data_IF_640878503567
#
_entry.id   IF_640878503567
#
_cell.length_a   1.000
_cell.length_b   1.000
_cell.length_c   1.000
_cell.angle_alpha   90.00
_cell.angle_beta   90.00
_cell.angle_gamma   90.00
#
_symmetry.space_group_name_H-M   'P 1'
#
loop_
_entity.id
_entity.type
_entity.pdbx_description
1 polymer ?
#
# COMPACT_ATOMS: atom_id res chain seq x y z
N UNK A 1 -5.43 -11.73 -5.66
CA UNK A 1 -6.48 -11.45 -4.78
C UNK A 1 -6.90 -9.98 -4.61
N UNK A 2 -8.41 -10.13 -5.05
CA UNK A 2 -8.84 -8.33 -5.39
C UNK A 2 -8.90 -8.18 -3.39
N UNK A 3 -8.91 -7.27 -3.22
CA UNK A 3 -8.98 -6.37 -1.66
C UNK A 3 -9.99 -6.08 -1.60
N UNK A 4 -11.03 -6.68 -0.46
CA UNK A 4 -12.34 -6.00 -0.01
C UNK A 4 -11.82 -4.56 0.75
N UNK A 5 -13.02 -4.27 1.01
CA UNK A 5 -13.40 -2.92 1.36
C UNK A 5 -12.25 -2.31 2.66
N UNK A 6 -11.36 -1.86 2.46
CA UNK A 6 -11.01 -0.85 3.80
C UNK A 6 -9.89 -0.10 2.86
N UNK A 7 -9.47 1.56 3.02
CA UNK A 7 -8.47 2.48 2.00
C UNK A 7 -7.12 2.28 2.98
N UNK A 8 -6.67 1.17 1.43
CA UNK A 8 -5.16 1.95 0.84
C UNK A 8 -4.89 0.40 0.36
N UNK A 9 -4.85 0.68 -0.96
CA UNK A 9 -4.43 0.42 -2.18
C UNK A 9 -4.74 0.35 -3.62
N UNK A 10 -3.87 1.09 -4.32
CA UNK A 10 -4.29 1.03 -5.62
C UNK A 10 -3.71 0.26 -6.60
N UNK A 11 -3.88 -0.45 -7.35
CA UNK A 11 -2.45 -0.92 -7.94
C UNK A 11 -1.46 -0.54 -8.78
N UNK A 12 -0.76 -0.85 -9.21
CA UNK A 12 0.14 -0.38 -10.34
C UNK A 12 -0.41 -0.71 -11.63
N UNK A 13 -0.47 0.33 -12.35
CA UNK A 13 -0.51 0.20 -13.57
C UNK A 13 0.88 -0.35 -14.42
N UNK A 14 0.75 -1.95 -15.24
CA UNK A 14 1.81 -2.55 -15.80
C UNK A 14 2.10 -1.91 -17.15
N UNK A 15 2.94 -0.73 -17.31
CA UNK A 15 3.38 -0.21 -18.80
C UNK A 15 4.13 -1.69 -19.37
N UNK A 16 3.01 -2.85 -20.07
CA UNK A 16 4.26 -3.43 -21.00
C UNK A 16 4.28 -2.96 -22.00
N UNK A 17 6.21 -3.36 -22.04
CA UNK A 17 6.73 -2.97 -23.31
C UNK A 17 6.89 -4.08 -24.06
N UNK A 18 6.73 -4.50 -25.32
CA UNK A 18 7.28 -5.55 -26.15
C UNK A 18 8.29 -5.46 -26.41
N UNK A 19 9.15 -6.44 -26.48
CA UNK A 19 10.39 -6.69 -26.83
C UNK A 19 10.83 -8.58 -27.41
N UNK A 20 10.15 -8.43 -28.69
CA UNK A 20 11.00 -9.70 -29.22
C UNK A 20 11.68 -9.93 -30.53
N UNK A 21 12.64 -10.38 -30.10
CA UNK A 21 13.45 -11.41 -31.54
C UNK A 21 14.95 -11.04 -31.81
N UNK A 22 15.41 -12.95 -31.31
CA UNK A 22 16.43 -13.54 -32.44
C UNK A 22 17.80 -13.21 -31.98
N UNK A 23 18.86 -14.09 -31.21
CA UNK A 23 19.57 -15.29 -32.43
C UNK A 23 20.26 -15.98 -32.10
N UNK A 24 20.29 -17.26 -32.77
CA UNK A 24 20.54 -18.73 -32.40
C UNK A 24 21.97 -18.95 -32.80
N UNK A 25 22.49 -20.24 -32.26
CA UNK A 25 23.93 -21.00 -32.55
C UNK A 25 25.03 -20.52 -32.12
N UNK A 26 26.33 -20.96 -31.93
CA UNK A 26 26.25 -22.46 -31.64
C UNK A 26 27.64 -23.26 -30.68
N UNK A 27 27.97 -24.07 -30.20
CA UNK A 27 28.81 -25.34 -29.53
C UNK A 27 30.05 -25.38 -29.60
N UNK A 28 31.11 -25.22 -28.99
CA UNK A 28 31.85 -26.58 -28.30
C UNK A 28 32.37 -26.34 -27.04
N UNK A 29 32.41 -27.56 -26.33
CA UNK A 29 32.84 -27.79 -24.87
C UNK A 29 33.99 -28.27 -24.54
N UNK A 30 34.32 -27.67 -23.08
CA UNK A 30 35.14 -29.02 -22.03
C UNK A 30 35.14 -27.84 -20.92
N UNK A 31 36.28 -28.63 -19.46
CA UNK A 31 35.21 -29.09 -18.62
C UNK A 31 35.14 -28.79 -17.49
N UNK A 32 33.94 -28.92 -16.36
CA UNK A 32 34.25 -28.88 -14.97
C UNK A 32 34.64 -28.06 -14.15
N UNK A 33 33.77 -26.91 -13.47
CA UNK A 33 33.67 -26.91 -12.20
C UNK A 33 32.17 -26.27 -12.96
N UNK A 34 31.69 -26.49 -11.30
CA UNK A 34 30.24 -26.81 -11.36
C UNK A 34 29.52 -25.10 -11.31
N UNK A 35 29.61 -24.75 -12.08
CA UNK A 35 29.08 -23.27 -12.99
C UNK A 35 27.84 -23.21 -13.36
N UNK A 36 26.79 -23.18 -12.19
CA UNK A 36 25.71 -22.94 -13.00
C UNK A 36 25.82 -22.02 -14.40
N UNK A 37 25.21 -22.59 -15.07
CA UNK A 37 25.32 -21.73 -16.73
C UNK A 37 24.33 -20.13 -16.46
N UNK A 38 25.22 -19.22 -16.63
CA UNK A 38 24.46 -17.84 -16.60
C UNK A 38 23.14 -17.82 -16.86
N UNK A 39 23.08 -18.72 -18.04
CA UNK A 39 21.77 -18.40 -18.84
C UNK A 39 20.44 -19.41 -18.17
N UNK A 40 20.88 -20.42 -17.49
CA UNK A 40 20.18 -21.21 -17.12
C UNK A 40 19.81 -20.61 -15.56
N UNK A 41 20.54 -20.03 -14.72
CA UNK A 41 20.22 -19.02 -13.44
C UNK A 41 19.07 -17.88 -14.24
N UNK A 42 19.49 -17.22 -15.16
CA UNK A 42 18.25 -16.13 -15.63
C UNK A 42 17.53 -16.80 -15.82
N UNK A 43 16.97 -17.91 -16.40
CA UNK A 43 15.82 -18.24 -16.99
C UNK A 43 14.95 -18.75 -15.71
N UNK A 44 15.79 -19.24 -14.42
CA UNK A 44 15.01 -19.92 -13.34
C UNK A 44 14.52 -18.47 -12.56
N UNK A 45 15.59 -17.82 -12.58
CA UNK A 45 15.18 -16.26 -11.84
C UNK A 45 13.80 -15.90 -12.30
N UNK A 46 13.69 -15.85 -13.79
CA UNK A 46 12.31 -15.09 -14.62
C UNK A 46 10.83 -15.81 -14.05
N UNK A 47 11.32 -16.80 -13.68
CA UNK A 47 9.43 -18.00 -13.58
C UNK A 47 9.47 -17.29 -11.77
N UNK A 48 10.15 -17.03 -11.21
CA UNK A 48 9.69 -16.44 -9.83
C UNK A 48 9.64 -15.17 -9.50
N UNK A 49 7.93 -15.47 -8.64
CA UNK A 49 7.00 -14.79 -8.37
C UNK A 49 7.56 -13.35 -7.59
N UNK A 50 6.98 -12.65 -8.27
CA UNK A 50 8.18 -10.74 -7.73
C UNK A 50 7.52 -11.01 -6.40
N UNK A 51 6.42 -11.43 -5.26
CA UNK A 51 6.98 -11.60 -3.86
C UNK A 51 8.27 -12.40 -2.85
N UNK A 52 8.46 -13.30 -3.87
CA UNK A 52 9.48 -14.25 -3.83
C UNK A 52 11.15 -14.45 -3.96
N UNK A 53 10.68 -13.24 -4.92
CA UNK A 53 12.32 -12.73 -5.42
C UNK A 53 13.33 -12.44 -4.51
N UNK A 54 12.91 -11.76 -3.56
CA UNK A 54 13.86 -11.30 -2.25
C UNK A 54 14.75 -12.38 -2.11
N UNK A 55 14.34 -13.40 -1.92
CA UNK A 55 14.61 -14.73 -1.07
C UNK A 55 15.33 -15.64 -1.96
N UNK A 56 14.47 -16.11 -3.30
CA UNK A 56 14.89 -17.28 -4.24
C UNK A 56 15.84 -16.82 -5.39
N UNK A 57 15.51 -15.49 -5.08
CA UNK A 57 16.67 -15.35 -6.93
C UNK A 57 17.48 -15.44 -6.28
N UNK A 58 18.78 -16.20 -7.45
CA UNK A 58 19.88 -17.36 -7.03
C UNK A 58 21.27 -16.46 -8.05
N UNK A 59 22.22 -16.27 -7.52
CA UNK A 59 23.55 -15.90 -7.90
C UNK A 59 24.37 -16.67 -7.71
N UNK A 60 25.46 -17.00 -8.26
CA UNK A 60 26.60 -17.89 -8.00
C UNK A 60 27.34 -17.40 -6.42
N UNK A 61 27.02 -16.56 -5.60
CA UNK A 61 27.52 -16.21 -4.61
C UNK A 61 26.12 -16.90 -3.70
N UNK A 62 24.73 -16.81 -4.03
CA UNK A 62 23.71 -17.35 -2.75
C UNK A 62 24.24 -18.80 -3.02
N UNK A 63 24.45 -19.24 -4.18
CA UNK A 63 24.69 -20.63 -4.42
C UNK A 63 25.36 -20.72 -3.11
N UNK A 64 26.92 -20.71 -3.05
CA UNK A 64 27.81 -20.58 -2.18
C UNK A 64 27.09 -20.14 -1.09
N UNK A 65 26.85 -19.31 -0.53
CA UNK A 65 26.32 -18.97 0.85
C UNK A 65 25.60 -19.88 1.29
N UNK A 66 24.10 -20.50 0.20
CA UNK A 66 23.78 -21.38 0.42
C UNK A 66 23.74 -22.66 1.04
N UNK A 67 25.24 -23.00 0.09
CA UNK A 67 25.67 -24.60 0.16
C UNK A 67 26.79 -24.04 1.78
N UNK A 68 27.00 -23.50 2.46
CA UNK A 68 28.01 -23.14 3.69
C UNK A 68 26.23 -23.20 4.79
N UNK A 69 25.38 -22.31 4.82
CA UNK A 69 24.25 -22.80 5.51
C UNK A 69 24.15 -24.10 5.29
N UNK A 70 24.23 -25.05 4.23
CA UNK A 70 23.39 -26.25 4.80
C UNK A 70 23.80 -27.52 5.57
N UNK A 71 25.96 -26.70 5.87
CA UNK A 71 27.00 -27.59 6.26
C UNK A 71 26.45 -26.99 8.03
N UNK A 72 25.96 -25.68 8.00
CA UNK A 72 26.11 -25.55 9.29
C UNK A 72 24.58 -25.83 9.88
N UNK A 73 23.40 -25.75 9.48
CA UNK A 73 21.72 -26.43 9.87
C UNK A 73 21.01 -26.75 9.11
N UNK A 74 20.50 -27.70 9.45
CA UNK A 74 19.11 -29.00 8.81
C UNK A 74 18.79 -27.75 7.78
N UNK A 75 18.35 -28.40 6.52
CA UNK A 75 17.03 -28.03 6.03
C UNK A 75 15.93 -27.57 6.36
N UNK A 76 15.07 -28.31 7.65
CA UNK A 76 14.29 -28.22 8.14
C UNK A 76 14.57 -26.63 9.11
N UNK A 77 15.44 -26.04 9.18
CA UNK A 77 15.83 -24.65 9.76
C UNK A 77 15.70 -24.27 9.12
N UNK A 78 16.36 -24.31 8.22
CA UNK A 78 16.66 -23.03 7.25
C UNK A 78 15.54 -22.49 6.77
N UNK A 79 14.51 -23.60 6.36
CA UNK A 79 13.10 -23.24 5.71
C UNK A 79 12.33 -22.50 6.48
N UNK A 80 12.42 -22.66 7.74
CA UNK A 80 11.54 -22.07 8.86
C UNK A 80 12.10 -20.14 9.14
N UNK A 81 13.56 -20.40 9.33
CA UNK A 81 14.59 -19.34 9.26
C UNK A 81 13.95 -18.15 8.01
N UNK A 82 13.70 -19.11 6.74
CA UNK A 82 13.65 -18.17 5.36
C UNK A 82 11.76 -17.66 5.38
N UNK A 83 11.02 -18.83 6.14
CA UNK A 83 9.40 -18.38 6.55
C UNK A 83 9.86 -17.12 7.30
N UNK A 84 9.95 -17.37 8.54
CA UNK A 84 10.36 -16.21 9.30
C UNK A 84 10.60 -14.75 8.70
N UNK A 85 11.64 -15.00 7.85
CA UNK A 85 12.01 -13.51 6.94
C UNK A 85 11.06 -12.90 6.17
N UNK A 86 10.40 -13.66 5.57
CA UNK A 86 9.11 -13.81 4.66
C UNK A 86 8.08 -12.79 5.11
N UNK A 87 7.63 -13.45 6.92
CA UNK A 87 6.90 -13.01 7.47
C UNK A 87 7.44 -11.71 7.74
N UNK A 88 8.68 -11.19 7.81
CA UNK A 88 9.08 -10.20 8.78
C UNK A 88 8.38 -8.89 7.47
N UNK A 89 7.88 -9.37 6.44
CA UNK A 89 7.60 -8.22 5.57
C UNK A 89 6.56 -8.66 4.80
N UNK A 90 5.30 -7.11 4.64
CA UNK A 90 4.53 -7.14 3.79
C UNK A 90 4.44 -7.82 2.52
N UNK A 91 3.30 -8.45 1.85
CA UNK A 91 3.25 -9.35 0.59
C UNK A 91 3.67 -7.68 -0.46
N UNK A 92 3.02 -6.67 -0.40
CA UNK A 92 2.92 -5.73 -1.18
C UNK A 92 4.63 -5.19 -1.51
N UNK A 93 5.08 -4.92 0.07
CA UNK A 93 6.59 -4.62 0.45
C UNK A 93 7.49 -5.59 -0.75
N UNK A 94 7.02 -7.01 -0.55
CA UNK A 94 7.95 -7.81 -0.83
C UNK A 94 7.84 -8.06 -2.66
N UNK A 95 6.70 -7.30 -3.19
CA UNK A 95 6.45 -7.32 -4.65
C UNK A 95 7.10 -6.11 -4.83
N UNK A 96 6.98 -5.35 -4.48
CA UNK A 96 8.22 -3.80 -4.88
C UNK A 96 9.52 -3.84 -4.47
N UNK A 97 9.99 -4.77 -3.64
CA UNK A 97 11.32 -5.49 -3.77
C UNK A 97 11.83 -6.56 -4.58
N UNK A 98 11.07 -7.02 -4.71
CA UNK A 98 11.47 -8.40 -6.08
C UNK A 98 11.13 -7.57 -7.40
N UNK A 99 10.66 -6.73 -7.83
CA UNK A 99 10.48 -5.40 -9.32
C UNK A 99 11.82 -4.62 -9.08
N UNK A 100 12.30 -4.49 -7.72
CA UNK A 100 13.67 -3.70 -7.57
C UNK A 100 15.03 -4.68 -8.37
N UNK A 101 14.68 -6.30 -7.90
CA UNK A 101 15.50 -6.90 -8.05
C UNK A 101 15.78 -7.49 -9.65
N UNK A 102 14.46 -7.38 -10.44
CA UNK A 102 14.17 -7.81 -11.61
C UNK A 102 15.08 -6.52 -12.61
N UNK A 103 14.79 -5.37 -11.87
CA UNK A 103 14.70 -4.04 -13.08
C UNK A 103 16.59 -4.10 -12.83
N UNK A 104 17.26 -4.46 -11.75
CA UNK A 104 18.74 -4.43 -11.36
C UNK A 104 19.23 -5.27 -12.35
N UNK A 105 18.90 -6.46 -12.27
CA UNK A 105 19.36 -7.32 -13.21
C UNK A 105 19.03 -7.84 -14.71
N UNK A 106 17.71 -6.54 -15.35
CA UNK A 106 17.52 -6.39 -16.76
C UNK A 106 18.76 -5.41 -16.95
N UNK A 107 19.10 -4.59 -15.88
CA UNK A 107 19.92 -3.43 -16.19
C UNK A 107 21.32 -4.21 -16.68
N UNK A 108 21.98 -5.21 -15.68
CA UNK A 108 22.99 -5.83 -15.51
C UNK A 108 23.14 -6.95 -16.90
N UNK A 109 21.88 -7.54 -17.10
CA UNK A 109 22.13 -8.21 -18.45
C UNK A 109 22.22 -7.10 -19.61
N UNK A 110 21.30 -5.81 -19.89
CA UNK A 110 21.94 -5.23 -21.11
C UNK A 110 23.50 -4.63 -21.13
N UNK A 111 23.63 -3.99 -19.59
CA UNK A 111 25.18 -3.93 -19.58
C UNK A 111 26.36 -4.81 -19.91
N UNK A 112 25.96 -5.92 -19.74
CA UNK A 112 26.90 -7.60 -19.99
C UNK A 112 27.72 -7.45 -18.81
N UNK A 113 27.07 -7.14 -17.44
CA UNK A 113 27.38 -7.64 -16.60
C UNK A 113 27.41 -8.80 -15.62
N UNK A 114 28.53 -9.36 -15.58
CA UNK A 114 28.77 -11.00 -15.32
C UNK A 114 27.75 -10.80 -14.15
N UNK A 115 27.24 -12.00 -13.74
CA UNK A 115 26.54 -12.61 -12.48
C UNK A 115 27.37 -12.62 -11.00
N UNK A 116 28.75 -12.97 -11.69
CA UNK A 116 29.43 -12.75 -10.26
C UNK A 116 29.64 -11.71 -9.66
N UNK A 117 29.69 -11.08 -10.55
CA UNK A 117 29.75 -9.41 -9.88
C UNK A 117 28.54 -8.63 -9.65
N UNK A 118 27.57 -9.14 -9.74
CA UNK A 118 25.99 -8.64 -9.33
C UNK A 118 25.59 -8.64 -7.72
N UNK A 119 26.30 -9.79 -6.95
CA UNK A 119 26.82 -9.88 -5.28
C UNK A 119 28.08 -10.09 -4.79
N UNK A 120 28.45 -9.75 -4.10
CA UNK A 120 27.93 -8.44 -3.28
C UNK A 120 27.86 -7.48 -4.65
N UNK A 121 26.98 -6.78 -5.36
CA UNK A 121 26.84 -5.55 -6.08
C UNK A 121 28.28 -3.95 -5.18
N UNK A 122 28.82 -3.60 -6.38
CA UNK A 122 29.96 -2.33 -5.71
C UNK A 122 29.18 -0.98 -5.43
N UNK A 123 29.69 -0.64 -5.03
CA UNK A 123 29.24 1.15 -4.73
C UNK A 123 29.11 1.45 -5.88
N UNK A 124 29.81 1.47 -7.19
CA UNK A 124 29.64 2.38 -8.80
C UNK A 124 28.58 1.40 -9.47
N UNK A 125 28.21 -0.05 -9.16
CA UNK A 125 27.34 -0.79 -9.91
C UNK A 125 26.04 -0.58 -9.65
N UNK A 126 25.68 -0.46 -8.07
CA UNK A 126 24.99 0.46 -7.22
C UNK A 126 24.64 2.12 -7.97
N UNK A 127 25.59 2.61 -8.10
CA UNK A 127 25.25 3.78 -8.23
C UNK A 127 25.12 4.28 -10.24
N UNK A 128 25.72 3.52 -11.01
CA UNK A 128 25.27 3.33 -12.41
C UNK A 128 23.89 2.46 -12.33
N UNK A 129 23.48 1.64 -11.60
CA UNK A 129 22.28 1.33 -11.69
C UNK A 129 20.92 2.72 -11.46
N UNK A 130 21.52 3.43 -10.26
CA UNK A 130 20.36 4.67 -10.45
C UNK A 130 20.69 5.57 -11.47
N UNK A 131 21.72 5.65 -11.66
CA UNK A 131 21.95 6.77 -12.73
C UNK A 131 21.61 6.34 -14.31
N UNK A 132 21.63 5.18 -14.68
CA UNK A 132 20.64 4.92 -15.62
C UNK A 132 18.94 4.96 -15.79
N UNK A 133 18.39 5.01 -14.44
CA UNK A 133 17.18 5.22 -14.02
C UNK A 133 16.84 6.47 -13.67
N UNK A 134 17.99 7.47 -13.38
CA UNK A 134 17.21 8.95 -13.29
C UNK A 134 16.32 9.45 -14.40
N UNK A 135 14.88 9.93 -13.97
CA UNK A 135 13.94 10.72 -14.78
C UNK A 135 13.32 9.25 -15.51
N UNK A 136 13.21 7.93 -14.98
CA UNK A 136 12.27 7.05 -15.55
C UNK A 136 11.04 6.90 -15.10
N UNK A 137 11.13 7.36 -13.43
CA UNK A 137 10.59 7.12 -12.55
C UNK A 137 10.50 7.88 -11.27
N UNK A 138 9.39 8.11 -10.09
CA UNK A 138 9.83 8.68 -9.23
C UNK A 138 10.74 8.51 -8.36
N UNK A 139 11.59 8.87 -7.86
CA UNK A 139 12.49 9.19 -6.87
C UNK A 139 12.71 7.89 -5.80
N UNK A 140 11.00 8.06 -4.87
CA UNK A 140 10.66 6.70 -4.17
C UNK A 140 10.70 5.49 -4.54
N UNK A 141 10.45 5.27 -5.84
CA UNK A 141 10.63 4.46 -6.75
C UNK A 141 11.91 3.37 -7.03
N UNK A 142 12.61 4.56 -7.29
CA UNK A 142 14.41 3.82 -7.06
C UNK A 142 14.98 3.71 -5.71
N UNK A 143 13.88 4.58 -4.82
CA UNK A 143 14.56 3.69 -3.49
C UNK A 143 13.96 2.74 -2.87
N UNK A 144 12.65 2.50 -3.05
CA UNK A 144 12.34 0.84 -2.75
C UNK A 144 13.13 0.15 -3.55
N UNK A 145 13.63 -0.02 -4.95
CA UNK A 145 14.30 -0.62 -5.53
C UNK A 145 15.59 -1.03 -4.50
N UNK A 146 16.37 0.00 -4.23
CA UNK A 146 17.25 -0.57 -3.84
C UNK A 146 17.17 -1.10 -2.22
N UNK A 147 15.77 -0.40 -1.83
CA UNK A 147 15.78 -1.38 -0.19
C UNK A 147 15.77 -2.77 -0.50
N UNK A 148 15.15 -3.54 -1.98
CA UNK A 148 14.99 -4.80 -2.09
C UNK A 148 16.18 -5.29 -2.57
N UNK A 149 17.11 -4.66 -3.03
CA UNK A 149 18.71 -5.42 -3.19
C UNK A 149 19.32 -5.03 -1.95
N UNK A 150 19.37 -4.48 -1.04
CA UNK A 150 19.53 -4.14 0.26
C UNK A 150 19.80 -5.63 1.11
N UNK A 151 17.99 -5.77 1.21
CA UNK A 151 17.53 -6.67 1.67
C UNK A 151 17.81 -8.37 0.95
N UNK A 152 17.70 -8.23 -0.12
CA UNK A 152 18.56 -9.38 -0.74
C UNK A 152 19.68 -9.78 -0.68
N UNK A 153 20.56 -8.17 -0.37
CA UNK A 153 22.20 -8.89 -0.04
C UNK A 153 22.05 -9.23 1.45
N UNK A 154 21.20 -8.76 2.41
CA UNK A 154 21.07 -9.09 3.60
C UNK A 154 21.42 -10.31 4.18
N UNK A 155 20.24 -11.26 3.07
CA UNK A 155 19.45 -12.71 2.92
C UNK A 155 20.75 -13.61 2.24
N UNK A 156 21.16 -12.71 2.16
CA UNK A 156 22.83 -13.77 1.18
C UNK A 156 23.91 -13.24 1.98
N UNK A 157 23.93 -13.07 2.74
CA UNK A 157 25.45 -12.94 3.57
C UNK A 157 26.33 -11.77 2.65
N UNK A 158 25.50 -11.23 1.71
CA UNK A 158 26.44 -10.18 1.34
C UNK A 158 26.61 -9.12 1.54
N UNK A 159 28.22 -8.31 2.03
CA UNK A 159 28.42 -6.66 2.14
C UNK A 159 27.59 -5.67 1.16
N UNK A 160 26.75 -4.97 2.04
CA UNK A 160 26.02 -3.62 1.52
C UNK A 160 26.40 -2.73 1.28
N UNK A 161 27.31 -2.08 -0.18
CA UNK A 161 27.94 -1.19 -0.59
C UNK A 161 27.05 0.15 -0.74
N UNK A 162 26.10 0.20 -0.63
CA UNK A 162 25.37 1.51 -0.99
C UNK A 162 25.28 2.48 -0.14
N UNK A 163 25.67 2.70 1.03
CA UNK A 163 25.56 3.53 1.80
C UNK A 163 26.26 5.15 1.82
N UNK A 164 27.48 4.98 1.04
CA UNK A 164 28.25 5.96 1.01
C UNK A 164 28.77 6.52 -0.26
N UNK A 165 29.27 7.28 -0.64
CA UNK A 165 30.25 7.33 -2.28
C UNK A 165 29.14 8.02 -2.81
N UNK A 166 28.93 7.69 -4.26
CA UNK A 166 28.10 8.63 -5.53
C UNK A 166 26.47 8.49 -4.75
N UNK A 167 26.26 7.27 -4.22
CA UNK A 167 24.52 6.69 -4.52
C UNK A 167 24.14 8.04 -3.42
N UNK A 168 24.12 8.35 -2.60
CA UNK A 168 23.06 9.31 -1.85
C UNK A 168 23.10 10.48 -3.28
N UNK A 169 24.38 10.87 -3.48
CA UNK A 169 24.01 12.17 -4.33
C UNK A 169 23.20 11.45 -5.68
N UNK A 170 23.32 10.75 -5.95
CA UNK A 170 22.41 9.85 -7.21
C UNK A 170 20.89 10.56 -6.86
N UNK A 171 20.93 9.57 -5.42
CA UNK A 171 19.29 9.56 -5.17
C UNK A 171 18.66 10.99 -4.81
N UNK A 172 19.90 11.61 -4.51
CA UNK A 172 19.16 13.38 -5.01
C UNK A 172 18.80 14.12 -6.31
N UNK A 173 19.33 13.80 -7.01
CA UNK A 173 19.28 13.88 -8.67
C UNK A 173 18.13 12.97 -8.65
N UNK A 174 17.79 11.93 -8.49
CA UNK A 174 16.72 10.97 -8.79
C UNK A 174 15.32 11.97 -7.83
N UNK A 175 15.48 11.83 -7.12
CA UNK A 175 14.40 13.14 -6.22
C UNK A 175 13.59 14.31 -7.17
N UNK A 176 15.02 14.92 -7.56
CA UNK A 176 14.45 16.19 -8.06
C UNK A 176 14.12 15.70 -9.76
N UNK A 177 14.98 14.97 -10.31
CA UNK A 177 14.34 14.33 -11.65
C UNK A 177 12.56 13.67 -11.30
N UNK A 178 12.60 12.97 -10.93
CA UNK A 178 11.49 12.07 -10.35
C UNK A 178 10.08 13.07 -10.12
N UNK A 179 10.39 14.64 -9.39
CA UNK A 179 9.22 14.82 -9.75
C UNK A 179 8.22 15.33 -10.45
N UNK A 180 8.19 14.74 -12.38
CA UNK A 180 7.71 14.94 -13.05
C UNK A 180 6.28 13.84 -12.57
N UNK A 181 6.99 12.70 -12.68
CA UNK A 181 6.25 11.35 -12.18
C UNK A 181 5.49 11.21 -10.72
N UNK A 182 5.32 12.07 -10.09
CA UNK A 182 4.39 12.12 -9.07
C UNK A 182 3.33 12.43 -9.52
N UNK A 183 2.18 11.40 -9.00
CA UNK A 183 0.66 11.86 -9.18
C UNK A 183 0.56 13.31 -8.47
N UNK A 184 -0.61 13.60 -9.39
CA UNK A 184 -1.15 14.65 -8.52
C UNK A 184 -2.04 14.56 -7.41
N UNK A 185 -1.62 15.56 -6.46
CA UNK A 185 -2.49 15.41 -5.33
C UNK A 185 -3.84 14.98 -5.33
N UNK A 186 -4.45 14.37 -4.24
CA UNK A 186 -5.16 13.92 -4.28
C UNK A 186 -6.22 15.13 -3.10
N UNK A 187 -7.02 15.30 -3.82
CA UNK A 187 -8.12 16.27 -2.99
C UNK A 187 -9.03 15.63 -1.77
N UNK A 188 -9.33 16.90 -0.20
CA UNK A 188 -9.83 15.76 0.35
C UNK A 188 -11.61 15.44 -0.36
N UNK A 189 -12.43 14.18 0.17
CA UNK A 189 -13.80 14.33 0.62
C UNK A 189 -13.94 15.58 1.18
N UNK A 190 -15.14 16.13 0.88
CA UNK A 190 -15.63 17.69 1.27
C UNK A 190 -17.30 16.98 1.54
N UNK A 191 -17.87 17.89 2.38
CA UNK A 191 -19.36 18.14 2.83
C UNK A 191 -20.12 17.70 1.40
N UNK A 192 -19.82 18.96 0.21
CA UNK A 192 -20.67 18.74 -0.76
C UNK A 192 -20.19 17.22 -1.48
N UNK A 193 -19.57 16.61 -1.22
CA UNK A 193 -18.98 15.28 -2.13
C UNK A 193 -20.02 14.00 -1.30
N UNK A 194 -20.20 13.78 -0.28
CA UNK A 194 -21.39 13.43 1.14
C UNK A 194 -22.21 13.52 0.36
N UNK A 195 -22.92 14.83 0.47
CA UNK A 195 -24.32 14.95 0.72
C UNK A 195 -24.67 14.71 -1.11
N UNK A 196 -23.43 14.94 -2.21
CA UNK A 196 -23.94 14.73 -3.64
C UNK A 196 -24.02 12.80 -3.75
N UNK A 197 -23.07 12.06 -3.09
CA UNK A 197 -23.06 10.64 -3.29
C UNK A 197 -24.92 10.36 -2.77
N UNK A 198 -25.08 11.04 -1.13
CA UNK A 198 -26.34 10.97 -0.14
C UNK A 198 -27.28 11.04 -1.21
N UNK A 199 -27.61 12.20 -1.71
CA UNK A 199 -28.34 12.56 -3.11
C UNK A 199 -29.16 11.24 -3.98
N UNK A 200 -27.72 10.58 -4.57
CA UNK A 200 -27.97 9.14 -5.42
C UNK A 200 -28.25 7.78 -4.78
N UNK A 201 -28.74 8.43 -3.58
CA UNK A 201 -29.15 6.83 -2.58
C UNK A 201 -30.43 6.21 -2.35
N UNK A 202 -31.02 5.57 -1.97
CA UNK A 202 -31.96 4.94 -1.74
C UNK A 202 -31.69 3.94 -0.55
N UNK A 203 -31.69 4.85 0.67
CA UNK A 203 -31.03 4.10 1.92
C UNK A 203 -32.18 2.80 2.13
N UNK A 204 -33.53 2.56 1.53
CA UNK A 204 -34.03 1.32 2.08
C UNK A 204 -33.44 0.17 1.45
N UNK A 205 -33.15 0.44 0.42
CA UNK A 205 -32.37 -0.72 -0.42
C UNK A 205 -30.96 -1.37 0.02
N UNK A 206 -30.45 -2.54 0.13
CA UNK A 206 -29.32 -3.04 1.12
C UNK A 206 -28.26 -2.53 0.25
N UNK A 207 -27.50 -2.54 -0.99
CA UNK A 207 -26.67 -1.98 -1.51
C UNK A 207 -26.19 -0.76 -0.94
N UNK A 208 -27.36 0.66 -1.07
CA UNK A 208 -27.47 1.80 -1.25
C UNK A 208 -27.13 2.04 0.30
N UNK A 209 -27.71 1.12 1.39
CA UNK A 209 -27.41 1.56 3.10
C UNK A 209 -26.59 1.00 3.41
N UNK A 210 -25.60 0.08 2.62
CA UNK A 210 -24.04 -0.10 2.81
C UNK A 210 -22.95 0.73 2.28
N UNK A 211 -23.15 1.18 0.51
CA UNK A 211 -22.39 1.93 0.65
C UNK A 211 -21.90 3.31 1.30
N UNK A 212 -23.48 3.92 1.44
CA UNK A 212 -23.45 4.93 2.60
C UNK A 212 -22.61 4.40 4.21
N UNK A 213 -23.30 3.55 4.81
CA UNK A 213 -22.42 3.36 5.92
C UNK A 213 -21.11 3.04 5.77
N UNK A 214 -20.20 2.92 4.93
CA UNK A 214 -19.18 2.79 4.32
C UNK A 214 -18.69 3.89 4.14
N UNK A 215 -19.14 4.77 2.93
CA UNK A 215 -18.48 6.08 3.00
C UNK A 215 -18.85 6.92 4.33
N UNK A 216 -19.35 7.21 4.73
CA UNK A 216 -19.48 8.04 6.29
C UNK A 216 -18.86 7.60 7.25
N UNK A 217 -18.64 5.84 7.37
CA UNK A 217 -17.38 5.47 8.22
C UNK A 217 -15.88 5.76 7.89
N UNK A 218 -15.83 5.71 6.21
CA UNK A 218 -14.19 5.85 5.83
C UNK A 218 -14.45 7.48 6.00
N UNK A 219 -15.25 8.40 5.68
CA UNK A 219 -14.51 9.53 6.16
C UNK A 219 -14.39 10.02 7.54
N UNK A 220 -15.52 9.81 8.73
CA UNK A 220 -15.08 10.00 9.78
C UNK A 220 -13.88 8.85 10.35
N UNK A 221 -13.55 8.33 10.55
CA UNK A 221 -13.02 6.79 11.01
C UNK A 221 -11.87 6.59 9.49
N UNK A 222 -10.64 5.94 10.08
CA UNK A 222 -9.54 5.52 9.57
C UNK A 222 -9.65 3.77 9.64
N UNK A 223 -10.52 2.91 9.04
CA UNK A 223 -10.26 1.40 8.72
C UNK A 223 -9.73 1.14 7.43
N UNK A 224 -8.59 0.34 7.92
CA UNK A 224 -7.78 -0.56 7.04
C UNK A 224 -7.73 -1.85 6.29
N UNK A 225 -8.54 -2.35 7.24
CA UNK A 225 -8.77 -4.22 6.66
C UNK A 225 -10.39 -4.35 6.99
N UNK A 226 -10.49 -5.64 6.39
CA UNK A 226 -11.79 -6.29 6.61
C UNK A 226 -12.07 -6.65 7.87
N UNK A 227 -12.77 -5.99 7.94
CA UNK A 227 -13.70 -6.44 9.74
C UNK A 227 -15.03 -7.17 9.10
N UNK A 228 -15.32 -8.59 10.17
CA UNK A 228 -15.97 -9.15 9.67
C UNK A 228 -17.74 -8.38 10.57
N UNK A 229 -19.13 -9.47 10.27
CA UNK A 229 -20.21 -9.20 11.52
C UNK A 229 -19.74 -10.13 12.67
N UNK A 230 -18.83 -10.74 12.76
CA UNK A 230 -18.50 -11.69 13.93
C UNK A 230 -17.56 -10.43 15.09
N UNK A 231 -17.19 -9.28 14.24
CA UNK A 231 -16.72 -8.45 15.23
C UNK A 231 -17.37 -7.80 16.60
N UNK A 232 -17.03 -7.38 17.53
CA UNK A 232 -18.12 -6.91 18.26
C UNK A 232 -18.06 -5.21 18.49
N UNK A 233 -19.91 -5.10 18.15
CA UNK A 233 -20.04 -3.86 17.97
C UNK A 233 -20.62 -3.29 19.37
N UNK A 234 -20.05 -2.13 20.39
CA UNK A 234 -20.66 -1.87 20.96
C UNK A 234 -21.06 -0.37 20.96
N UNK A 235 -22.39 -0.24 21.91
CA UNK A 235 -23.01 1.12 21.88
C UNK A 235 -23.40 1.47 23.01
N UNK A 236 -22.46 3.16 23.26
CA UNK A 236 -22.33 3.58 24.30
C UNK A 236 -22.77 5.14 23.93
N UNK A 237 -23.15 6.18 24.55
CA UNK A 237 -23.50 7.14 25.72
C UNK A 237 -22.25 7.88 26.16
N UNK A 238 -21.92 8.96 25.58
CA UNK A 238 -21.01 9.98 26.15
C UNK A 238 -21.05 11.22 26.20
N UNK A 239 -21.50 11.92 26.71
CA UNK A 239 -22.10 13.74 27.25
C UNK A 239 -23.07 13.74 26.41
N UNK A 240 -24.40 12.69 25.97
CA UNK A 240 -25.12 12.90 25.38
C UNK A 240 -25.54 12.73 24.22
N UNK A 241 -24.16 11.95 23.52
CA UNK A 241 -24.09 11.66 22.14
C UNK A 241 -24.08 10.36 22.03
N UNK A 242 -24.98 9.77 20.94
CA UNK A 242 -24.13 7.89 20.87
C UNK A 242 -23.20 7.75 20.03
N UNK A 243 -22.01 6.56 20.65
CA UNK A 243 -21.26 6.18 20.29
C UNK A 243 -21.13 5.03 19.51
N UNK A 244 -20.33 4.61 18.57
CA UNK A 244 -20.85 3.10 18.24
C UNK A 244 -19.30 2.91 17.89
N UNK A 245 -18.40 1.26 18.75
CA UNK A 245 -17.31 1.45 18.40
C UNK A 245 -17.51 -0.31 17.93
N UNK A 246 -15.94 -0.31 17.27
CA UNK A 246 -15.84 -2.08 17.04
C UNK A 246 -14.31 -2.19 16.60
N UNK A 247 -14.07 -3.15 17.05
CA UNK A 247 -12.58 -3.52 17.01
C UNK A 247 -12.78 -3.93 15.46
N UNK A 248 -10.89 -3.22 14.46
CA UNK A 248 -10.37 -3.66 13.66
C UNK A 248 -9.37 -4.73 13.94
N UNK A 249 -9.74 -5.60 13.28
CA UNK A 249 -8.46 -7.08 13.53
C UNK A 249 -6.95 -6.68 13.32
N UNK A 250 -7.12 -5.54 11.85
CA UNK A 250 -5.24 -5.63 11.61
C UNK A 250 -5.14 -3.77 11.45
N UNK A 251 -4.26 -3.62 11.88
CA UNK A 251 -3.80 -1.88 10.91
C UNK A 251 -2.35 -1.58 10.72
N UNK A 252 -1.84 -1.05 9.51
CA UNK A 252 -0.58 -1.37 9.49
C UNK A 252 0.37 -0.54 9.83
N UNK A 253 0.12 0.20 11.48
CA UNK A 253 0.82 0.90 12.75
C UNK A 253 0.87 -0.22 13.97
N UNK A 254 -0.20 -1.18 13.73
CA UNK A 254 -0.39 -2.25 15.35
C UNK A 254 -0.33 -3.77 14.74
N UNK A 255 -0.05 -3.54 13.59
CA UNK A 255 -0.30 -5.42 12.98
C UNK A 255 -1.75 -5.84 13.60
N UNK A 256 -1.52 -7.53 13.86
CA UNK A 256 -2.45 -7.95 14.29
C UNK A 256 -3.02 -7.75 15.97
N UNK A 257 -2.39 -6.79 16.68
CA UNK A 257 -3.08 -6.33 17.97
C UNK A 257 -4.46 -5.12 17.43
N UNK A 258 -4.48 -4.54 16.22
CA UNK A 258 -5.80 -3.87 15.42
C UNK A 258 -6.02 -2.83 16.30
N UNK A 259 -6.87 -2.19 16.52
CA UNK A 259 -7.50 -0.85 16.32
C UNK A 259 -8.75 -0.62 16.79
N UNK A 260 -8.98 0.26 17.34
CA UNK A 260 -10.33 0.51 17.76
C UNK A 260 -11.47 1.79 16.77
N UNK A 261 -12.41 1.50 16.41
CA UNK A 261 -12.80 2.58 15.32
C UNK A 261 -14.10 3.33 16.72
N UNK A 262 -14.61 4.57 16.04
CA UNK A 262 -15.45 5.10 16.96
C UNK A 262 -15.75 5.77 15.77
N UNK A 263 -17.33 6.03 16.11
CA UNK A 263 -18.65 6.78 15.22
C UNK A 263 -19.30 7.39 16.20
N UNK A 264 -19.10 8.67 16.17
CA UNK A 264 -19.69 9.48 17.13
C UNK A 264 -20.73 9.80 16.29
N UNK A 265 -22.19 9.91 16.64
CA UNK A 265 -23.50 10.34 16.38
C UNK A 265 -22.98 12.08 15.86
N UNK A 266 -23.89 13.00 15.00
CA UNK A 266 -24.38 14.29 14.67
C UNK A 266 -25.68 14.24 14.26
N UNK A 267 -26.34 14.55 15.33
CA UNK A 267 -27.57 14.63 15.33
C UNK A 267 -28.12 15.55 14.39
N UNK A 268 -28.96 15.49 13.99
CA UNK A 268 -30.23 15.84 12.74
C UNK A 268 -28.93 15.99 11.46
N UNK A 269 -28.34 15.73 11.26
CA UNK A 269 -26.97 16.12 10.06
C UNK A 269 -27.10 14.39 9.08
N UNK A 270 -27.48 14.71 7.87
CA UNK A 270 -27.36 13.68 7.04
C UNK A 270 -26.36 12.67 6.96
N UNK A 271 -24.67 13.41 7.30
CA UNK A 271 -23.73 11.89 7.20
C UNK A 271 -23.54 12.29 8.80
N UNK A 272 -24.22 11.76 9.40
CA UNK A 272 -23.93 11.43 10.74
C UNK A 272 -23.73 9.45 10.30
N UNK A 273 -22.56 9.09 10.90
CA UNK A 273 -22.12 8.08 10.34
C UNK A 273 -22.77 7.21 11.99
N UNK A 274 -22.91 7.16 12.70
CA UNK A 274 -24.03 6.74 13.94
C UNK A 274 -25.53 5.86 13.24
N UNK A 275 -26.08 7.05 11.83
CA UNK A 275 -27.15 6.92 11.97
C UNK A 275 -27.07 5.43 10.42
N UNK A 276 -25.72 6.47 9.86
CA UNK A 276 -25.58 5.42 8.63
C UNK A 276 -25.62 3.97 8.62
N UNK A 277 -24.65 3.51 9.90
CA UNK A 277 -24.37 2.65 10.17
C UNK A 277 -25.63 1.04 11.03
N UNK A 278 -26.45 1.92 11.22
CA UNK A 278 -27.65 1.72 12.65
C UNK A 278 -28.49 0.93 11.16
N UNK A 279 -28.74 2.09 10.27
CA UNK A 279 -30.15 2.00 9.04
C UNK A 279 -29.33 1.28 8.37
N UNK A 280 -28.05 0.66 7.67
CA UNK A 280 -27.14 -0.45 7.31
C UNK A 280 -27.68 -1.90 7.98
N UNK A 281 -27.31 -1.89 9.58
CA UNK A 281 -27.50 -2.93 10.47
C UNK A 281 -29.21 -3.44 10.45
N UNK A 282 -30.34 -2.27 10.35
CA UNK A 282 -31.19 -2.48 10.04
C UNK A 282 -31.87 -3.35 8.84
N UNK A 283 -31.61 -2.57 7.90
CA UNK A 283 -31.64 -2.88 6.08
C UNK A 283 -31.09 -4.71 6.04
N UNK A 284 -29.39 -5.27 5.90
CA UNK A 284 -29.05 -6.02 5.97
C UNK A 284 -28.76 -6.59 7.44
N UNK A 285 -30.11 -6.95 7.92
CA UNK A 285 -30.03 -7.81 9.09
C UNK A 285 -29.77 -8.88 8.85
N UNK A 286 -29.54 -9.47 10.18
CA UNK A 286 -28.59 -11.08 10.24
C UNK A 286 -28.14 -11.97 9.38
N UNK A 287 -26.81 -11.52 8.74
CA UNK A 287 -26.19 -12.03 8.06
C UNK A 287 -25.10 -13.18 9.02
N UNK A 288 -24.40 -14.07 8.41
CA UNK A 288 -24.09 -15.21 8.75
C UNK A 288 -22.63 -14.06 9.56
N UNK A 289 -22.17 -14.68 10.68
CA UNK A 289 -20.44 -14.03 11.31
C UNK A 289 -19.46 -14.14 10.81
N UNK A 290 -19.31 -14.85 9.81
CA UNK A 290 -18.11 -14.87 8.49
C UNK A 290 -18.50 -13.46 7.50
N UNK A 291 -19.62 -12.85 7.26
CA UNK A 291 -19.96 -11.99 6.37
C UNK A 291 -19.09 -10.76 6.83
N UNK A 292 -18.70 -9.83 5.68
CA UNK A 292 -17.77 -8.61 6.02
C UNK A 292 -18.99 -7.50 6.45
N UNK A 293 -18.90 -6.33 6.66
CA UNK A 293 -18.72 -5.71 7.89
C UNK A 293 -19.82 -4.88 6.87
N UNK A 294 -19.25 -4.78 6.11
CA UNK A 294 -20.31 -3.47 4.88
C UNK A 294 -20.97 -4.46 3.88
N UNK A 295 -21.42 -5.98 3.99
CA UNK A 295 -21.85 -6.48 2.90
C UNK A 295 -23.11 -6.52 3.25
N UNK A 296 -24.18 -6.52 1.99
CA UNK A 296 -25.35 -6.23 1.89
C UNK A 296 -26.29 -7.41 0.82
N UNK A 297 -27.24 -7.99 1.39
CA UNK A 297 -28.08 -9.16 1.17
C UNK A 297 -28.69 -8.57 -0.38
N UNK A 298 -28.30 -9.18 -1.68
CA UNK A 298 -29.01 -9.98 -2.58
C UNK A 298 -29.62 -10.91 -3.02
N UNK A 299 -30.95 -10.86 -3.20
CA UNK A 299 -31.56 -12.39 -3.46
C UNK A 299 -31.18 -12.79 -1.84
N UNK A 300 -30.79 -14.34 -2.18
CA UNK A 300 -30.40 -15.14 -1.10
C UNK A 300 -29.11 -15.34 -0.69
N UNK A 301 -28.07 -14.29 -1.37
CA UNK A 301 -26.44 -14.09 -1.26
C UNK A 301 -26.51 -13.36 -0.54
N UNK A 302 -25.00 -13.08 0.29
CA UNK A 302 -24.31 -11.85 1.02
C UNK A 302 -23.34 -11.67 0.08
N UNK A 303 -23.33 -10.34 -0.46
CA UNK A 303 -22.01 -9.47 -1.79
C UNK A 303 -21.71 -8.59 -0.55
N UNK A 304 -19.91 -9.20 -0.73
CA UNK A 304 -18.65 -8.14 0.01
C UNK A 304 -18.77 -6.88 -0.88
N UNK A 305 -18.88 -5.73 -0.62
CA UNK A 305 -18.34 -4.51 -0.39
C UNK A 305 -17.48 -4.72 -1.04
N UNK A 306 -16.94 -4.43 -2.53
CA UNK A 306 -15.42 -4.43 -2.74
C UNK A 306 -15.18 -3.02 -2.87
N UNK A 307 -13.64 -2.33 -2.92
CA UNK A 307 -13.31 -0.91 -3.24
C UNK A 307 -13.78 -0.77 -4.29
N UNK A 308 -13.00 -1.99 -5.80
CA UNK A 308 -13.09 -1.00 -6.82
C UNK A 308 -14.55 -0.91 -7.26
N UNK A 309 -15.20 -1.61 -6.59
CA UNK A 309 -16.88 -1.71 -7.04
C UNK A 309 -17.63 -0.28 -6.09
N UNK A 310 -16.91 0.03 -5.06
CA UNK A 310 -17.70 1.18 -4.48
C UNK A 310 -16.81 2.43 -5.05
N UNK A 311 -15.37 2.58 -6.15
CA UNK A 311 -14.76 3.74 -6.16
C UNK A 311 -15.33 3.93 -7.61
N UNK A 312 -15.62 2.72 -8.50
CA UNK A 312 -16.42 2.48 -9.72
C UNK A 312 -17.74 3.65 -10.05
N UNK A 313 -18.61 3.00 -8.66
CA UNK A 313 -20.08 3.73 -8.62
C UNK A 313 -19.57 5.06 -8.59
N UNK A 314 -19.20 5.50 -7.47
CA UNK A 314 -18.99 6.62 -6.86
C UNK A 314 -17.86 7.79 -8.18
N UNK A 315 -17.27 7.25 -8.75
CA UNK A 315 -16.69 8.04 -9.87
C UNK A 315 -16.95 9.02 -10.75
N UNK A 316 -18.21 8.35 -11.55
CA UNK A 316 -19.20 8.91 -12.32
C UNK A 316 -20.48 9.70 -11.87
N UNK A 317 -20.54 9.87 -10.71
CA UNK A 317 -21.68 10.32 -9.97
C UNK A 317 -20.62 11.75 -9.91
N UNK A 318 -19.65 11.83 -9.21
CA UNK A 318 -18.36 12.73 -9.06
C UNK A 318 -18.42 13.78 -10.07
N UNK A 319 -18.35 12.93 -11.44
CA UNK A 319 -17.87 13.58 -12.62
C UNK A 319 -19.20 14.57 -13.41
N UNK A 320 -20.53 13.84 -13.34
CA UNK A 320 -21.37 14.41 -13.59
C UNK A 320 -21.38 16.15 -12.79
N UNK A 321 -20.99 16.16 -11.38
CA UNK A 321 -20.93 17.55 -10.30
C UNK A 321 -19.73 18.20 -10.56
N UNK A 322 -18.71 18.01 -11.41
CA UNK A 322 -17.51 18.44 -11.25
C UNK A 322 -16.93 18.42 -10.22
N UNK A 323 -17.16 17.33 -9.31
CA UNK A 323 -16.06 16.81 -8.24
C UNK A 323 -15.17 15.62 -8.40
N UNK A 324 -14.41 16.01 -9.08
CA UNK A 324 -13.14 14.96 -9.51
C UNK A 324 -12.04 15.42 -9.31
N UNK A 325 -10.99 14.03 -9.33
CA UNK A 325 -9.99 13.62 -8.63
C UNK A 325 -10.11 13.41 -6.85
N UNK A 326 -10.54 12.72 -6.60
CA UNK A 326 -11.08 12.25 -5.21
C UNK A 326 -11.09 10.68 -5.59
N UNK A 327 -10.50 10.24 -4.54
CA UNK A 327 -10.01 8.71 -4.54
C UNK A 327 -10.23 8.23 -3.40
N UNK A 328 -9.91 6.83 -2.84
CA UNK A 328 -10.56 6.02 -1.24
C UNK A 328 -9.50 6.85 -0.46
N UNK A 329 -8.35 7.54 -0.33
CA UNK A 329 -7.86 7.74 0.34
C UNK A 329 -8.04 9.26 0.85
N UNK A 330 -9.07 10.05 -0.08
CA UNK A 330 -9.42 11.02 0.02
C UNK A 330 -10.36 11.72 0.80
N UNK A 331 -11.01 10.06 1.10
CA UNK A 331 -12.01 10.50 2.49
C UNK A 331 -11.26 10.21 3.34
N UNK A 332 -10.15 10.02 4.47
CA UNK A 332 -9.46 9.81 5.22
C UNK A 332 -9.13 11.62 5.40
N UNK A 333 -8.54 11.51 4.23
CA UNK A 333 -7.84 13.33 4.27
C UNK A 333 -9.38 14.49 4.53
N UNK A 334 -10.22 14.16 3.68
CA UNK A 334 -11.48 14.94 3.99
C UNK A 334 -12.29 14.61 5.82
N UNK A 335 -12.13 13.72 6.43
CA UNK A 335 -12.69 13.34 7.92
C UNK A 335 -11.39 14.21 8.37
N UNK A 336 -9.84 14.19 8.57
CA UNK A 336 -8.89 14.35 9.21
C UNK A 336 -9.69 16.31 9.14
N UNK A 337 -9.40 16.89 7.65
CA UNK A 337 -9.82 18.31 7.39
C UNK A 337 -10.62 18.59 8.07
N UNK A 338 -12.18 17.59 7.96
CA UNK A 338 -13.70 18.17 8.74
C UNK A 338 -13.43 18.03 10.52
N UNK A 339 -12.65 17.27 11.11
CA UNK A 339 -12.54 17.37 12.44
C UNK A 339 -11.23 18.81 12.43
N UNK A 340 -10.39 18.78 11.80
CA UNK A 340 -9.84 20.12 12.09
C UNK A 340 -10.60 21.33 11.98
N UNK A 341 -11.11 21.56 10.95
CA UNK A 341 -12.08 22.82 11.01
C UNK A 341 -13.58 23.00 11.95
N UNK A 342 -13.64 21.84 12.78
CA UNK A 342 -14.07 21.73 13.97
C UNK A 342 -13.58 21.87 15.27
N UNK A 343 -12.58 22.67 15.09
CA UNK A 343 -11.54 22.96 16.34
C UNK A 343 -11.24 21.55 17.42
N UNK A 344 -11.49 20.31 16.73
CA UNK A 344 -10.68 19.08 17.10
C UNK A 344 -9.42 19.06 17.34
N UNK A 345 -8.48 18.80 18.40
CA UNK A 345 -7.11 18.87 18.74
C UNK A 345 -6.67 17.70 17.99
N UNK A 346 -5.27 18.12 17.40
CA UNK A 346 -4.32 17.19 16.47
C UNK A 346 -4.57 15.76 17.33
N UNK A 347 -4.04 15.86 18.43
CA UNK A 347 -3.74 14.45 19.22
C UNK A 347 -5.13 13.72 18.91
N UNK A 348 -5.90 14.13 19.62
CA UNK A 348 -7.50 13.32 19.24
C UNK A 348 -7.47 13.08 17.84
N UNK A 349 -7.12 13.68 16.68
CA UNK A 349 -7.72 13.48 15.15
C UNK A 349 -6.44 12.62 14.78
N UNK A 350 -5.38 12.24 15.45
CA UNK A 350 -4.34 11.20 16.04
C UNK A 350 -5.23 9.90 15.90
N UNK A 351 -5.74 9.70 17.09
CA UNK A 351 -6.31 8.60 17.71
C UNK A 351 -7.27 8.56 16.77
N UNK A 352 -8.28 9.03 16.62
CA UNK A 352 -9.33 8.80 15.57
C UNK A 352 -8.62 8.40 14.39
N UNK A 353 -7.77 9.05 13.69
CA UNK A 353 -7.34 8.33 12.61
C UNK A 353 -6.23 7.31 12.63
N UNK A 354 -5.87 6.61 13.66
CA UNK A 354 -5.12 5.63 13.52
C UNK A 354 -3.60 5.83 13.51
N UNK A 355 -3.13 7.83 13.78
CA UNK A 355 -1.72 8.01 13.59
C UNK A 355 -1.15 7.84 14.46
N UNK A 356 0.10 6.83 14.48
CA UNK A 356 1.19 7.23 15.40
C UNK A 356 2.19 8.37 15.06
N UNK A 357 2.14 9.26 14.13
CA UNK A 357 2.53 10.08 13.91
C UNK A 357 2.45 11.05 13.22
N UNK A 358 2.78 12.03 13.09
CA UNK A 358 2.62 13.49 12.79
C UNK A 358 2.39 13.44 11.13
N UNK A 359 2.02 12.61 10.43
CA UNK A 359 2.48 12.39 9.11
C UNK A 359 0.57 12.80 8.55
N UNK A 360 -0.06 13.19 9.26
CA UNK A 360 -1.32 13.69 8.60
C UNK A 360 -1.14 15.27 8.26
N UNK A 361 -0.37 15.59 9.12
CA UNK A 361 -0.15 17.23 8.61
C UNK A 361 0.31 17.96 7.73
N UNK A 362 0.96 16.24 6.97
CA UNK A 362 1.06 16.63 5.32
C UNK A 362 -0.03 17.21 4.68
N UNK A 363 -0.86 16.55 4.86
CA UNK A 363 -2.36 16.69 4.03
C UNK A 363 -3.03 18.07 4.23
N UNK A 364 -2.61 18.75 6.08
CA UNK A 364 -3.30 19.74 6.24
C UNK A 364 -2.35 21.37 5.44
N UNK A 365 -0.63 20.99 5.22
CA UNK A 365 0.27 21.97 4.80
C UNK A 365 -0.31 21.88 3.63
N UNK A 366 -0.48 21.20 2.99
CA UNK A 366 -1.05 21.02 1.27
C UNK A 366 -2.42 22.04 1.31
N UNK A 367 -3.04 22.21 2.16
CA UNK A 367 -4.65 22.34 1.67
C UNK A 367 -4.25 24.14 2.19
N UNK A 368 -3.60 24.24 3.23
CA UNK A 368 -2.91 25.75 3.35
C UNK A 368 -2.11 26.37 2.32
N UNK A 369 -1.64 25.59 1.48
CA UNK A 369 -0.46 26.12 0.38
C UNK A 369 -1.56 26.52 -0.84
N UNK A 370 -3.01 25.74 -0.83
CA UNK A 370 -3.71 25.23 -1.64
C UNK A 370 -4.91 26.81 -2.09
N UNK A 371 -4.59 27.70 -0.99
CA UNK A 371 -5.75 28.51 -0.27
C UNK A 371 -6.99 27.61 0.01
N UNK A 372 -7.22 26.61 0.46
CA UNK A 372 -8.32 26.14 1.25
C UNK A 372 -8.38 26.50 2.39
N UNK A 373 -7.77 27.20 3.17
CA UNK A 373 -7.90 27.29 4.68
C UNK A 373 -7.36 28.28 4.95
N UNK A 374 -8.21 29.27 5.68
CA UNK A 374 -8.08 30.83 6.02
C UNK A 374 -7.28 30.84 7.36
N UNK A 375 -5.75 31.27 7.69
CA UNK A 375 -5.40 31.99 8.62
C UNK A 375 -5.45 30.95 9.84
N UNK A 376 -5.22 29.68 9.93
CA UNK A 376 -4.99 28.59 10.94
C UNK A 376 -4.03 28.32 11.30
N UNK A 377 -2.98 28.37 10.46
CA UNK A 377 -1.65 27.41 10.62
C UNK A 377 -0.34 28.75 11.11
N UNK A 378 -0.93 30.15 11.20
CA UNK A 378 -0.10 31.20 11.63
C UNK A 378 0.30 30.86 13.32
N UNK A 379 -0.45 30.55 13.93
CA UNK A 379 -0.62 30.50 15.23
C UNK A 379 0.24 29.47 16.24
N UNK A 380 0.62 28.41 15.37
CA UNK A 380 1.48 27.40 16.44
C UNK A 380 3.13 27.29 15.85
N UNK A 381 3.63 28.12 15.66
CA UNK A 381 5.34 28.36 15.62
C UNK A 381 5.97 30.29 16.08
N UNK A 382 4.80 29.72 17.44
CA UNK A 382 5.41 30.70 18.14
C UNK A 382 6.41 30.09 19.93
#
# INVERSE_FOLDING_TARGET
>A
MSSPFLFIHDPPEETIIDGNKLLNSSHRATPETSWVNPNELMARNLDIPADRRVLLWTTPHSLLVQANHDSVISHRLQVKMFEGLLIATTDDTRQAYGAGLLRFNQFCDAELIPETLRMPASSILLAAFVADHIGTCTGKCIQNWLSGLRLWHLFNDAEWHGREGWLPSLKKAADRKGVVFKRPLRGPVERVHLLTLRSHLDLSKPRDAAQWAAATTAFWVTAEHEVFRSTRVTRSIVENRRIISFHLPWTKTTGVKGGECYLTEIPGDLLCPVEALENHFKINHTPPPATTFFAFRQNSSWITLIKSDFINWMNPIFRQHNLEHVLGHSFRIGGSLAYLLLGVEPEVIMKIGGWTSLCFLIYWRQQASSSRLPGLLSAQSQ
#
